data_IF_653083443379
#
_entry.id   IF_653083443379
#
_cell.length_a   1.000
_cell.length_b   1.000
_cell.length_c   1.000
_cell.angle_alpha   90.00
_cell.angle_beta   90.00
_cell.angle_gamma   90.00
#
_symmetry.space_group_name_H-M   'P 1'
#
loop_
_entity.id
_entity.type
_entity.pdbx_description
1 polymer ?
#
# COMPACT_ATOMS: atom_id res chain seq x y z
N UNK A 1 -6.33 9.64 5.58
CA UNK A 1 -4.83 10.05 5.49
C UNK A 1 -4.55 10.68 3.99
N UNK A 2 -3.50 10.45 3.50
CA UNK A 2 -2.81 11.25 2.53
C UNK A 2 -1.31 10.90 1.84
N UNK A 3 -1.41 10.20 0.74
CA UNK A 3 0.20 9.87 0.41
C UNK A 3 0.44 11.23 -0.04
N UNK A 4 1.93 11.79 0.60
CA UNK A 4 3.03 12.42 -0.33
C UNK A 4 3.99 12.71 -0.98
N UNK A 5 3.93 12.92 -2.32
CA UNK A 5 4.29 13.09 -3.71
C UNK A 5 5.99 13.12 -3.35
N UNK A 6 6.72 12.66 -3.51
CA UNK A 6 7.98 13.06 -3.66
C UNK A 6 8.87 12.74 -5.19
N UNK A 7 9.72 13.74 -5.77
CA UNK A 7 10.00 13.93 -7.61
C UNK A 7 11.09 12.75 -7.91
N UNK A 8 11.94 12.10 -6.63
CA UNK A 8 12.17 11.42 -7.36
C UNK A 8 12.37 9.93 -6.21
N UNK A 9 11.25 9.70 -6.31
CA UNK A 9 10.68 8.41 -5.62
C UNK A 9 9.58 7.88 -6.23
N UNK A 10 10.06 6.25 -6.69
CA UNK A 10 8.51 5.50 -6.70
C UNK A 10 7.83 5.78 -5.82
N UNK A 11 5.91 5.62 -6.83
CA UNK A 11 4.67 5.70 -5.62
C UNK A 11 4.70 5.04 -4.80
N UNK A 12 5.13 3.61 -4.20
CA UNK A 12 5.24 2.68 -3.59
C UNK A 12 5.74 3.16 -2.26
N UNK A 13 6.80 4.08 -2.34
CA UNK A 13 7.77 4.33 -1.42
C UNK A 13 7.62 6.48 -1.15
N UNK A 14 6.36 6.62 -1.19
CA UNK A 14 5.64 7.68 -0.91
C UNK A 14 5.07 7.81 0.44
N UNK A 15 5.52 8.68 0.93
CA UNK A 15 5.18 8.60 2.78
C UNK A 15 3.98 8.71 3.04
N UNK A 16 3.08 8.13 3.82
CA UNK A 16 2.11 8.43 4.72
C UNK A 16 2.25 9.34 5.49
N UNK A 17 0.93 10.51 5.59
CA UNK A 17 0.78 11.56 6.55
C UNK A 17 -0.70 11.62 6.73
N UNK A 18 -0.90 12.30 7.50
CA UNK A 18 -2.28 12.95 8.41
C UNK A 18 -2.52 14.76 7.53
N UNK A 19 -3.08 15.00 7.39
CA UNK A 19 -3.06 16.53 6.94
C UNK A 19 -3.54 17.49 8.47
N UNK A 20 -2.77 18.21 8.44
CA UNK A 20 -3.02 18.80 9.88
C UNK A 20 -3.66 20.27 10.22
N UNK A 21 -3.26 20.70 9.11
CA UNK A 21 -3.71 22.37 8.37
C UNK A 21 -3.86 22.86 7.11
N UNK A 22 -5.07 23.33 6.83
CA UNK A 22 -5.06 23.96 4.97
C UNK A 22 -4.65 24.93 5.43
N UNK A 23 -3.72 25.66 4.15
CA UNK A 23 -3.74 26.51 3.94
C UNK A 23 -4.29 27.16 2.58
N UNK A 24 -5.21 28.41 2.41
CA UNK A 24 -5.86 28.97 1.69
C UNK A 24 -4.83 29.91 1.07
N UNK A 25 -5.09 30.41 -0.38
CA UNK A 25 -4.64 31.25 -0.77
C UNK A 25 -5.22 33.17 -0.65
N UNK A 26 -5.49 34.00 -1.04
CA UNK A 26 -5.73 35.12 -0.96
C UNK A 26 -7.03 35.29 -1.45
N UNK A 27 -7.45 34.38 -2.55
CA UNK A 27 -8.54 33.65 -3.65
C UNK A 27 -9.48 32.83 -2.91
N UNK A 28 -9.35 32.67 -1.02
CA UNK A 28 -9.69 31.55 -0.35
C UNK A 28 -9.66 30.53 -0.32
N UNK A 29 -9.01 30.18 -1.63
CA UNK A 29 -8.91 28.29 -2.51
C UNK A 29 -7.92 27.82 -1.63
N UNK A 30 -7.86 26.11 -1.66
CA UNK A 30 -6.98 25.73 -0.62
C UNK A 30 -5.90 25.44 -1.87
N UNK A 31 -4.65 25.92 -1.70
CA UNK A 31 -3.63 25.42 -2.75
C UNK A 31 -2.60 24.69 -1.85
N UNK A 32 -2.72 24.90 -0.32
CA UNK A 32 -1.22 23.57 0.07
C UNK A 32 -2.23 23.11 1.43
N UNK A 33 -1.08 22.25 2.17
CA UNK A 33 -1.77 21.59 3.73
C UNK A 33 -0.35 21.43 4.27
N UNK A 34 -0.23 21.74 5.41
CA UNK A 34 0.58 20.76 6.26
C UNK A 34 0.26 19.55 6.81
N UNK A 35 1.23 18.68 6.17
CA UNK A 35 0.59 16.99 6.47
C UNK A 35 2.03 17.01 8.15
N UNK A 36 1.70 16.23 8.53
CA UNK A 36 2.67 15.58 9.52
C UNK A 36 2.39 14.50 8.95
N UNK A 37 3.62 13.78 9.21
CA UNK A 37 4.65 12.45 8.49
C UNK A 37 5.24 11.98 9.30
N UNK A 38 5.48 10.53 9.73
CA UNK A 38 5.99 9.97 10.49
C UNK A 38 7.24 9.69 10.20
N UNK A 39 8.51 10.52 10.95
CA UNK A 39 9.88 10.84 10.81
C UNK A 39 10.67 9.31 11.28
N UNK A 40 11.84 8.89 10.81
CA UNK A 40 12.92 8.26 11.16
C UNK A 40 13.08 8.15 12.84
N UNK A 41 12.51 7.51 13.69
CA UNK A 41 12.29 7.54 14.71
C UNK A 41 10.96 8.22 15.51
N UNK A 42 10.83 8.80 16.76
CA UNK A 42 10.16 9.41 17.36
C UNK A 42 9.27 10.59 16.85
N UNK A 43 10.10 11.28 16.26
CA UNK A 43 9.95 12.92 15.95
C UNK A 43 9.22 12.92 14.50
N UNK A 44 7.93 13.11 14.64
CA UNK A 44 6.76 13.14 13.63
C UNK A 44 7.49 14.66 12.75
N UNK A 45 7.45 14.83 11.72
CA UNK A 45 7.71 15.62 11.01
C UNK A 45 6.95 16.44 10.47
N UNK A 46 6.39 17.61 10.38
CA UNK A 46 5.77 18.12 9.03
C UNK A 46 6.29 19.16 8.32
N UNK A 47 5.61 18.67 7.09
CA UNK A 47 5.89 19.22 5.97
C UNK A 47 4.82 20.46 5.41
N UNK A 48 4.88 21.24 4.41
CA UNK A 48 4.02 22.18 3.66
C UNK A 48 4.52 21.70 2.38
N UNK A 49 3.07 20.88 1.90
CA UNK A 49 3.12 20.32 0.18
C UNK A 49 1.72 21.21 -0.64
N UNK A 50 2.06 21.36 -1.13
CA UNK A 50 0.81 21.73 -2.49
C UNK A 50 0.13 20.92 -2.58
N UNK A 51 -1.30 21.37 -2.96
CA UNK A 51 -2.68 19.99 -3.09
C UNK A 51 -2.51 19.11 -3.95
N UNK A 52 -1.49 19.65 -5.15
CA UNK A 52 -1.70 18.70 -6.44
C UNK A 52 -0.31 17.39 -6.06
N UNK A 53 0.88 17.88 -4.76
CA UNK A 53 1.21 16.60 -4.03
C UNK A 53 0.81 15.98 -3.33
N UNK A 54 -0.35 15.66 -2.82
CA UNK A 54 -1.52 14.83 -1.99
C UNK A 54 -1.92 14.43 -2.79
N UNK A 55 -2.12 12.69 -2.03
CA UNK A 55 -2.94 11.82 -3.22
C UNK A 55 -3.88 11.28 -1.83
N UNK A 56 -5.22 11.51 -1.56
CA UNK A 56 -6.31 10.62 -0.96
C UNK A 56 -6.09 9.42 -1.03
N UNK A 57 -6.02 8.80 0.16
CA UNK A 57 -6.30 7.28 0.39
C UNK A 57 -8.19 6.83 0.47
N UNK A 58 -8.45 6.55 -0.10
CA UNK A 58 -9.85 5.54 0.09
C UNK A 58 -9.81 4.38 0.72
N UNK A 59 -10.11 4.43 2.27
CA UNK A 59 -10.87 3.81 3.46
C UNK A 59 -11.62 3.75 3.35
N UNK A 60 -12.15 1.87 3.56
CA UNK A 60 -13.70 2.16 4.32
C UNK A 60 -13.74 1.89 5.63
N UNK A 61 -14.63 2.55 5.72
CA UNK A 61 -14.93 3.02 7.32
C UNK A 61 -15.53 1.43 7.63
N UNK A 62 -15.12 0.65 8.42
CA UNK A 62 -16.03 -0.24 9.23
C UNK A 62 -16.73 0.64 10.36
N UNK A 63 -17.48 0.83 9.72
CA UNK A 63 -18.18 1.82 11.32
C UNK A 63 -18.78 0.84 12.37
N UNK A 64 -18.09 0.36 13.07
CA UNK A 64 -18.51 -0.63 14.27
C UNK A 64 -19.95 -0.30 14.50
N UNK A 65 -20.80 -0.92 13.64
CA UNK A 65 -22.34 -1.21 13.69
C UNK A 65 -22.53 -1.42 15.44
N UNK A 66 -22.81 -0.03 16.25
CA UNK A 66 -23.89 -0.42 17.16
C UNK A 66 -25.31 -1.21 16.86
N UNK A 67 -24.74 -2.20 16.44
CA UNK A 67 -26.11 -2.90 15.76
C UNK A 67 -26.61 -3.49 17.07
N UNK A 68 -27.88 -2.97 17.81
CA UNK A 68 -28.42 -3.66 18.39
C UNK A 68 -28.58 -5.63 17.82
N UNK A 69 -28.18 -6.62 18.60
CA UNK A 69 -28.26 -7.83 18.03
C UNK A 69 -29.41 -8.15 17.02
N UNK A 70 -28.98 -8.64 15.61
CA UNK A 70 -29.80 -8.90 14.89
C UNK A 70 -28.85 -10.11 13.93
N UNK A 71 -28.31 -11.23 14.51
CA UNK A 71 -27.41 -12.22 13.85
C UNK A 71 -28.21 -12.55 12.53
N UNK A 72 -26.41 -12.36 11.53
CA UNK A 72 -26.60 -12.60 10.27
C UNK A 72 -25.54 -13.86 10.56
N UNK A 73 -26.34 -15.19 9.96
CA UNK A 73 -25.66 -16.12 10.32
C UNK A 73 -24.09 -16.51 9.22
N UNK A 74 -23.13 -16.70 10.04
CA UNK A 74 -21.74 -17.27 9.39
C UNK A 74 -22.08 -17.98 8.62
N UNK A 75 -22.18 -17.86 7.31
CA UNK A 75 -21.69 -18.56 6.25
C UNK A 75 -20.20 -19.46 5.88
N UNK A 76 -19.75 -19.59 6.75
CA UNK A 76 -18.36 -20.25 6.56
C UNK A 76 -18.57 -21.59 5.73
N UNK A 77 -18.32 -21.14 4.99
CA UNK A 77 -18.51 -22.05 3.33
C UNK A 77 -17.10 -22.08 2.66
N UNK A 78 -16.37 -22.86 2.49
CA UNK A 78 -15.21 -23.39 1.43
C UNK A 78 -14.81 -21.77 0.51
N UNK A 79 -13.26 -22.12 1.75
CA UNK A 79 -11.91 -21.24 0.54
C UNK A 79 -10.78 -22.13 0.66
N UNK A 80 -11.25 -23.42 0.79
CA UNK A 80 -9.90 -24.48 0.62
C UNK A 80 -10.24 -25.31 -0.73
N UNK A 81 -10.48 -24.95 -2.43
CA UNK A 81 -10.83 -25.57 -3.31
C UNK A 81 -10.54 -24.73 -4.69
N UNK A 82 -10.51 -23.63 -4.88
CA UNK A 82 -10.01 -22.82 -5.90
C UNK A 82 -8.87 -21.76 -5.40
N UNK A 83 -7.33 -21.68 -5.73
CA UNK A 83 -6.88 -21.83 -6.95
C UNK A 83 -5.30 -22.18 -6.67
N UNK A 84 -5.36 -23.87 -7.03
CA UNK A 84 -4.40 -24.72 -7.88
C UNK A 84 -4.47 -24.73 -9.25
N UNK A 85 -4.25 -23.51 -9.59
CA UNK A 85 -4.18 -23.56 -11.80
C UNK A 85 -4.38 -22.22 -11.86
N UNK A 86 -2.84 -21.21 -11.54
CA UNK A 86 -2.74 -20.37 -12.43
C UNK A 86 -1.17 -20.60 -12.57
N UNK A 87 -0.37 -21.31 -13.08
CA UNK A 87 0.37 -20.99 -13.63
C UNK A 87 0.68 -19.40 -14.46
N UNK A 88 0.85 -18.91 -13.90
CA UNK A 88 1.31 -17.51 -14.47
C UNK A 88 2.48 -17.54 -15.48
N UNK A 89 1.53 -17.54 -16.63
CA UNK A 89 2.66 -17.64 -18.27
C UNK A 89 3.25 -15.81 -18.26
N UNK A 90 3.50 -15.56 -17.17
CA UNK A 90 4.24 -14.03 -17.38
C UNK A 90 5.33 -14.36 -18.38
N UNK A 91 6.05 -13.92 -19.18
CA UNK A 91 7.29 -14.10 -20.11
C UNK A 91 8.35 -13.92 -18.73
N UNK A 92 8.74 -14.43 -18.27
CA UNK A 92 10.15 -14.96 -17.58
C UNK A 92 11.25 -14.21 -18.27
N UNK A 93 11.71 -13.45 -18.14
CA UNK A 93 13.72 -12.54 -18.38
C UNK A 93 14.48 -14.11 -18.49
N UNK A 94 15.12 -14.05 -19.44
CA UNK A 94 16.04 -15.30 -19.95
C UNK A 94 17.15 -16.24 -18.20
N UNK A 95 17.24 -14.19 -17.56
CA UNK A 95 18.17 -14.36 -16.75
C UNK A 95 17.76 -15.04 -15.60
N UNK A 96 16.07 -15.03 -15.45
CA UNK A 96 15.05 -15.57 -14.28
C UNK A 96 15.09 -17.26 -14.31
N UNK A 97 14.71 -17.61 -15.98
CA UNK A 97 14.66 -19.15 -15.87
C UNK A 97 16.32 -19.45 -15.74
N UNK A 98 17.32 -19.09 -15.98
CA UNK A 98 18.25 -19.75 -15.71
C UNK A 98 18.81 -19.61 -14.18
N UNK A 99 18.57 -18.48 -13.64
CA UNK A 99 19.05 -19.12 -12.25
C UNK A 99 18.16 -19.81 -11.61
N UNK A 100 16.93 -19.92 -11.94
CA UNK A 100 15.79 -20.93 -11.53
C UNK A 100 16.51 -22.41 -11.71
N UNK A 101 16.97 -22.68 -13.05
CA UNK A 101 17.46 -23.67 -13.22
C UNK A 101 19.22 -24.22 -12.67
N UNK A 102 19.97 -22.82 -12.11
CA UNK A 102 20.90 -23.81 -11.20
C UNK A 102 20.80 -23.61 -9.88
N UNK A 103 19.76 -22.60 -9.89
CA UNK A 103 19.21 -23.20 -8.43
C UNK A 103 18.59 -24.70 -7.84
N UNK A 104 17.95 -25.52 -8.96
CA UNK A 104 17.28 -26.71 -8.80
C UNK A 104 18.52 -27.90 -9.25
N UNK A 105 19.46 -27.51 -10.38
CA UNK A 105 20.76 -28.33 -9.89
C UNK A 105 21.56 -28.02 -8.82
N UNK A 106 22.25 -27.15 -8.28
CA UNK A 106 22.49 -27.07 -6.85
C UNK A 106 21.93 -28.30 -5.54
N UNK A 107 20.39 -27.96 -5.38
CA UNK A 107 19.58 -28.69 -4.77
C UNK A 107 19.74 -30.34 -5.06
N UNK A 108 20.07 -30.81 -6.27
CA UNK A 108 19.60 -32.08 -6.83
C UNK A 108 21.56 -32.71 -6.41
N UNK A 109 22.73 -31.79 -6.51
CA UNK A 109 23.62 -31.89 -6.81
C UNK A 109 24.21 -32.04 -5.20
N UNK A 110 23.34 -31.26 -4.39
CA UNK A 110 23.88 -31.30 -2.25
C UNK A 110 23.01 -32.98 -1.65
N UNK A 111 22.02 -33.83 -2.93
CA UNK A 111 21.95 -34.96 -2.36
C UNK A 111 22.35 -36.31 -2.62
N UNK A 112 23.79 -36.21 -3.44
CA UNK A 112 24.77 -37.52 -3.72
C UNK A 112 25.74 -37.11 -3.00
#
# INVERSE_FOLDING_TARGET
MVLVHQDNQLRGSWKLGKVEKLIKGDDHKVRSAIVKVNGEGRKANQLKRPINKLYSLEVRSQDEDKSNSASVPETQANIEQLVQDQQETTPRRRAAVMADMIRKQWIRDEYI
#
